data_IF_906527324427
#
_entry.id   IF_906527324427
#
_cell.length_a   1.000
_cell.length_b   1.000
_cell.length_c   1.000
_cell.angle_alpha   90.00
_cell.angle_beta   90.00
_cell.angle_gamma   90.00
#
_symmetry.space_group_name_H-M   'P 1'
#
loop_
_entity.id
_entity.type
_entity.pdbx_description
1 polymer ?
#
# COMPACT_ATOMS: atom_id res chain seq x y z
N UNK A 1 -42.09 -6.15 14.29
CA UNK A 1 -40.95 -6.79 14.09
C UNK A 1 -40.01 -6.15 13.68
N UNK A 2 -39.07 -5.41 14.40
CA UNK A 2 -38.12 -4.22 13.50
C UNK A 2 -36.76 -5.63 13.30
N UNK A 3 -36.85 -5.44 11.83
CA UNK A 3 -35.20 -5.92 12.00
C UNK A 3 -34.25 -4.76 12.12
N UNK A 4 -33.28 -5.33 12.78
CA UNK A 4 -31.84 -4.25 13.11
C UNK A 4 -30.93 -5.14 12.59
N UNK A 5 -30.47 -4.33 10.98
CA UNK A 5 -29.13 -4.64 9.94
C UNK A 5 -27.77 -4.38 11.20
N UNK A 6 -27.62 -5.44 11.98
CA UNK A 6 -26.10 -5.31 12.33
C UNK A 6 -25.03 -4.84 11.91
N UNK A 7 -24.41 -3.56 11.46
CA UNK A 7 -23.70 -3.27 10.81
C UNK A 7 -22.08 -4.04 11.23
N UNK A 8 -21.57 -4.99 11.15
CA UNK A 8 -20.27 -4.93 11.76
C UNK A 8 -19.50 -4.50 11.43
N UNK A 9 -18.25 -4.04 12.38
CA UNK A 9 -17.57 -2.92 12.30
C UNK A 9 -16.40 -3.68 11.38
N UNK A 10 -16.23 -2.85 10.26
CA UNK A 10 -14.69 -2.87 9.83
C UNK A 10 -13.43 -2.88 10.51
N UNK A 11 -13.01 -4.37 10.17
CA UNK A 11 -11.36 -4.15 11.17
C UNK A 11 -10.36 -3.14 11.02
N UNK A 12 -10.35 -1.86 11.28
CA UNK A 12 -9.96 -0.87 11.47
C UNK A 12 -8.11 -1.26 11.70
N UNK A 13 -7.28 -1.59 10.36
CA UNK A 13 -5.80 -1.85 10.52
C UNK A 13 -5.46 -0.17 10.41
N UNK A 14 -5.11 0.04 12.04
CA UNK A 14 -4.21 1.62 11.81
C UNK A 14 -2.92 1.28 11.65
N UNK A 15 -1.68 1.22 10.47
CA UNK A 15 -0.85 0.93 10.50
C UNK A 15 -0.10 2.72 10.78
N UNK A 16 -0.05 2.99 12.08
CA UNK A 16 0.63 4.52 11.94
C UNK A 16 2.49 4.39 12.05
N UNK A 17 2.80 4.56 10.45
CA UNK A 17 4.08 4.72 10.19
C UNK A 17 5.11 6.19 10.51
N UNK A 18 4.70 6.35 12.07
CA UNK A 18 5.47 7.69 12.62
C UNK A 18 6.72 6.58 12.50
N UNK A 19 7.70 7.22 12.00
CA UNK A 19 8.84 6.87 12.44
C UNK A 19 9.95 7.72 13.16
N UNK A 20 9.73 7.76 14.52
CA UNK A 20 10.88 8.11 15.44
C UNK A 20 12.16 7.43 15.59
N UNK A 21 13.39 7.87 15.25
CA UNK A 21 14.73 6.45 16.05
C UNK A 21 15.07 5.28 15.52
N UNK A 22 16.25 4.88 15.69
CA UNK A 22 16.73 3.95 14.68
C UNK A 22 17.25 2.76 15.56
N UNK A 23 15.40 2.34 15.78
CA UNK A 23 15.87 0.60 16.45
C UNK A 23 15.12 0.12 15.76
N UNK A 24 15.44 -0.65 14.12
CA UNK A 24 14.82 -0.74 13.19
C UNK A 24 14.06 -2.45 13.48
N UNK A 25 12.61 -2.40 13.86
CA UNK A 25 11.46 -3.39 13.75
C UNK A 25 11.40 -3.65 12.19
N UNK A 26 12.83 -3.67 11.54
CA UNK A 26 12.68 -4.28 10.24
C UNK A 26 12.34 -5.46 10.32
N UNK A 27 11.05 -6.16 10.20
CA UNK A 27 10.43 -7.34 9.51
C UNK A 27 11.75 -7.75 8.36
N UNK A 28 12.52 -8.43 8.46
CA UNK A 28 13.27 -9.22 7.50
C UNK A 28 12.59 -9.79 6.65
N UNK A 29 11.76 -8.98 5.90
CA UNK A 29 10.74 -9.77 4.65
C UNK A 29 11.86 -10.01 3.66
N UNK A 30 12.33 -11.52 3.63
CA UNK A 30 12.33 -12.42 2.20
C UNK A 30 11.33 -12.85 1.41
N UNK A 31 10.27 -13.18 2.45
CA UNK A 31 8.90 -13.98 2.07
C UNK A 31 8.03 -13.21 2.39
N UNK A 32 7.62 -12.57 3.02
CA UNK A 32 6.37 -11.79 3.52
C UNK A 32 5.67 -11.44 2.77
N UNK A 33 4.40 -11.68 2.38
CA UNK A 33 3.35 -10.99 1.34
C UNK A 33 2.51 -10.78 2.03
N UNK A 34 2.61 -9.35 2.86
CA UNK A 34 1.44 -8.43 3.86
C UNK A 34 0.58 -7.83 2.27
N UNK A 35 -0.59 -8.52 2.86
CA UNK A 35 -2.00 -8.27 2.40
C UNK A 35 -2.78 -7.59 3.39
N UNK A 36 -3.30 -6.31 2.63
CA UNK A 36 -4.15 -5.43 3.45
C UNK A 36 -5.34 -5.40 1.97
N UNK A 37 -6.62 -5.96 3.09
CA UNK A 37 -8.02 -5.80 2.37
C UNK A 37 -8.81 -4.68 3.29
N UNK A 38 -9.59 -3.69 2.44
CA UNK A 38 -11.16 -2.97 3.17
C UNK A 38 -10.28 -2.15 4.36
N UNK A 39 -8.47 -2.05 4.95
CA UNK A 39 -8.38 -1.40 5.43
C UNK A 39 -8.17 0.33 5.15
N UNK A 40 -7.86 1.25 6.52
CA UNK A 40 -7.76 2.38 6.53
C UNK A 40 -6.29 2.55 6.34
N UNK A 41 -5.71 3.09 5.85
CA UNK A 41 -3.88 3.58 6.15
C UNK A 41 -4.16 4.97 6.55
N UNK A 42 -4.07 5.60 7.67
CA UNK A 42 -4.42 6.66 8.12
C UNK A 42 -2.75 6.73 8.54
N UNK A 43 -2.37 8.18 7.33
CA UNK A 43 -1.45 8.78 7.71
C UNK A 43 -1.26 10.49 8.27
N UNK A 44 -0.07 10.11 9.56
CA UNK A 44 -0.60 10.87 10.60
C UNK A 44 1.05 11.63 10.40
N UNK A 45 1.16 13.36 11.04
CA UNK A 45 1.68 14.28 11.17
C UNK A 45 3.27 13.66 11.59
N UNK A 46 4.49 13.57 10.77
CA UNK A 46 5.74 13.16 11.27
C UNK A 46 6.09 14.32 12.39
N UNK A 47 7.44 13.80 12.65
CA UNK A 47 8.41 14.93 13.25
C UNK A 47 8.68 16.15 12.35
N UNK A 48 9.46 16.78 12.89
CA UNK A 48 9.82 18.10 11.66
C UNK A 48 10.83 17.34 10.92
N UNK A 49 11.01 17.77 10.12
CA UNK A 49 11.71 17.77 8.09
C UNK A 49 11.87 16.28 8.33
N UNK A 50 10.41 15.50 8.24
CA UNK A 50 10.43 14.16 8.00
C UNK A 50 9.36 14.41 7.16
N UNK A 51 9.11 13.31 5.78
CA UNK A 51 8.04 13.13 4.95
C UNK A 51 7.46 11.91 5.36
N UNK A 52 5.92 11.92 5.02
CA UNK A 52 5.77 10.11 5.08
C UNK A 52 5.55 9.28 4.21
N UNK A 53 5.70 7.76 4.51
CA UNK A 53 5.71 6.64 2.99
C UNK A 53 4.85 5.62 3.85
N UNK A 54 3.81 5.50 2.68
CA UNK A 54 2.55 4.37 3.36
C UNK A 54 3.11 2.94 3.06
N UNK A 55 4.59 3.01 2.83
CA UNK A 55 4.95 1.79 2.60
C UNK A 55 6.19 1.56 2.34
N UNK A 56 7.08 0.77 2.68
CA UNK A 56 8.68 0.54 2.68
C UNK A 56 9.05 -0.86 2.67
N UNK A 57 8.64 -1.43 1.47
CA UNK A 57 8.56 -3.10 1.35
C UNK A 57 10.38 -3.49 0.86
N UNK A 58 10.73 -4.66 1.71
CA UNK A 58 11.90 -4.84 1.96
C UNK A 58 12.48 -6.09 1.13
N UNK A 59 11.63 -6.92 0.16
CA UNK A 59 12.32 -7.72 -0.89
C UNK A 59 13.63 -7.26 -1.14
N UNK A 60 14.74 -8.42 -0.77
CA UNK A 60 16.14 -8.16 -1.09
C UNK A 60 16.18 -9.44 -2.31
N UNK A 61 14.91 -10.42 -2.78
CA UNK A 61 15.83 -11.18 -3.62
C UNK A 61 14.88 -11.16 -5.21
N UNK A 62 15.46 -11.25 -6.10
CA UNK A 62 14.87 -10.94 -7.61
C UNK A 62 13.51 -12.29 -7.51
N UNK A 63 14.21 -13.23 -7.17
CA UNK A 63 13.02 -14.70 -7.16
C UNK A 63 11.82 -15.22 -6.37
N UNK A 64 12.34 -14.17 -5.09
CA UNK A 64 10.84 -13.94 -4.13
C UNK A 64 9.93 -13.25 -4.59
N UNK A 65 8.83 -14.39 -4.19
CA UNK A 65 7.56 -13.78 -4.06
C UNK A 65 6.75 -12.89 -3.02
N UNK A 66 7.88 -12.46 -1.86
CA UNK A 66 7.29 -11.34 -1.58
C UNK A 66 7.01 -10.31 -2.18
N UNK A 67 5.87 -9.60 -1.73
CA UNK A 67 4.93 -8.49 -2.25
C UNK A 67 4.38 -7.64 -1.21
N UNK A 68 4.32 -6.69 -0.87
CA UNK A 68 2.75 -5.77 0.14
C UNK A 68 1.78 -5.32 -0.74
N UNK A 69 0.82 -5.53 -0.79
CA UNK A 69 -0.54 -5.49 -1.58
C UNK A 69 -1.58 -4.84 -0.26
N UNK A 70 -2.56 -3.28 -1.43
CA UNK A 70 -3.40 -3.07 -0.83
C UNK A 70 -4.16 -2.79 -1.65
N UNK A 71 -5.24 -3.58 -1.03
CA UNK A 71 -6.28 -4.09 -2.13
C UNK A 71 -7.67 -3.37 -1.51
N UNK A 72 -8.65 -2.62 -2.33
CA UNK A 72 -10.05 -1.77 -1.59
C UNK A 72 -9.61 -0.95 -0.50
N UNK A 73 -8.60 -0.51 0.24
CA UNK A 73 -7.69 0.30 0.86
C UNK A 73 -8.49 1.44 0.71
N UNK A 74 -8.26 2.54 1.83
CA UNK A 74 -8.48 4.05 1.65
C UNK A 74 -7.03 4.42 2.22
N UNK A 75 -6.42 5.47 1.60
CA UNK A 75 -5.29 6.13 2.18
C UNK A 75 -5.66 7.42 2.24
N UNK A 76 -5.60 8.32 3.36
CA UNK A 76 -6.10 8.98 4.24
C UNK A 76 -5.64 9.75 5.25
N UNK A 77 -5.07 10.84 5.39
CA UNK A 77 -4.44 11.84 6.38
C UNK A 77 -5.29 12.31 7.42
N UNK A 78 -5.08 12.40 8.53
CA UNK A 78 -5.14 13.01 9.89
C UNK A 78 -5.24 14.36 9.35
N UNK A 79 -5.85 15.23 10.41
CA UNK A 79 -6.44 16.30 9.83
C UNK A 79 -4.96 17.61 10.34
N UNK A 80 -4.20 17.03 11.55
CA UNK A 80 -3.30 17.51 11.71
C UNK A 80 -1.95 17.37 10.59
N UNK A 81 -2.10 16.58 10.07
CA UNK A 81 -1.04 16.40 8.79
C UNK A 81 -2.02 17.22 7.22
N UNK A 82 -3.05 17.54 7.20
CA UNK A 82 -2.91 18.70 6.09
C UNK A 82 -2.77 19.90 6.97
N UNK A 83 -3.25 20.44 7.92
CA UNK A 83 -3.20 21.53 8.39
C UNK A 83 -1.35 21.72 8.76
N UNK A 84 -0.54 21.47 8.59
CA UNK A 84 0.73 21.14 8.36
C UNK A 84 1.50 22.67 7.55
N UNK A 85 2.14 23.57 7.84
CA UNK A 85 2.67 24.89 6.93
C UNK A 85 4.36 24.44 7.53
N UNK A 86 5.30 24.67 6.28
CA UNK A 86 4.51 24.26 5.28
C UNK A 86 4.44 22.78 4.91
N UNK A 87 3.55 22.56 4.06
CA UNK A 87 2.86 21.44 3.93
C UNK A 87 3.99 19.81 3.58
N UNK A 88 3.84 18.65 4.53
CA UNK A 88 4.87 17.91 4.17
C UNK A 88 4.25 16.77 3.28
N UNK A 89 5.12 16.48 2.91
CA UNK A 89 5.28 15.15 1.59
C UNK A 89 5.14 13.88 2.22
N UNK A 90 4.08 13.55 1.54
CA UNK A 90 3.49 11.77 1.50
C UNK A 90 3.88 11.21 -0.10
N UNK A 91 4.16 10.09 0.30
CA UNK A 91 4.00 8.94 -0.79
C UNK A 91 3.26 7.74 -0.67
N UNK A 92 2.78 6.93 -1.80
CA UNK A 92 2.38 5.69 -1.63
C UNK A 92 3.67 4.89 -1.09
N UNK A 93 5.10 5.13 -1.00
CA UNK A 93 6.34 4.19 -0.66
C UNK A 93 7.35 4.43 -1.18
N UNK A 94 8.34 3.68 -0.38
CA UNK A 94 9.45 3.78 -1.05
C UNK A 94 10.30 2.21 -1.29
N UNK A 95 11.09 2.21 -1.67
CA UNK A 95 12.19 0.57 -2.26
C UNK A 95 13.44 0.75 -1.05
N UNK A 96 12.91 -0.08 0.01
CA UNK A 96 13.91 -0.27 1.59
C UNK A 96 14.77 -1.53 1.13
N UNK A 97 14.45 -2.03 -0.12
CA UNK A 97 15.73 -3.00 -0.82
C UNK A 97 14.97 -3.15 -2.04
N UNK A 98 16.45 -3.31 -2.93
CA UNK A 98 16.76 -3.60 -4.45
C UNK A 98 15.54 -4.27 -5.40
N UNK A 99 14.76 -5.19 -4.75
CA UNK A 99 13.66 -5.85 -5.59
C UNK A 99 12.36 -5.38 -4.74
N UNK A 100 12.41 -4.20 -4.05
CA UNK A 100 11.37 -4.06 -3.48
C UNK A 100 9.48 -4.07 -4.46
N UNK A 101 8.84 -4.33 -3.68
CA UNK A 101 7.32 -4.86 -4.78
C UNK A 101 6.81 -4.73 -3.95
N UNK A 102 5.64 -3.81 -4.47
CA UNK A 102 4.55 -3.28 -3.91
C UNK A 102 3.08 -2.87 -4.98
N UNK A 103 2.22 -3.41 -4.82
CA UNK A 103 1.08 -3.13 -5.46
C UNK A 103 -0.12 -2.22 -4.80
N UNK A 104 -0.58 -0.90 -5.10
CA UNK A 104 -2.05 -0.83 -4.88
C UNK A 104 -2.81 -0.64 -5.58
N UNK A 105 -3.80 -1.56 -5.48
CA UNK A 105 -4.90 -1.56 -6.49
C UNK A 105 -6.44 -1.38 -5.38
N UNK A 106 -7.40 -0.78 -6.46
CA UNK A 106 -8.89 -1.02 -6.14
C UNK A 106 -9.10 0.42 -5.02
N UNK A 107 -8.16 1.31 -4.68
CA UNK A 107 -7.88 1.71 -2.89
C UNK A 107 -8.28 3.11 -3.72
N UNK A 108 -9.14 3.94 -2.78
CA UNK A 108 -9.49 5.25 -2.45
C UNK A 108 -7.94 5.73 -1.91
N UNK A 109 -7.51 6.89 -2.92
CA UNK A 109 -6.71 7.75 -2.54
C UNK A 109 -6.56 9.15 -2.42
N UNK A 110 -7.01 9.61 -1.05
CA UNK A 110 -7.46 10.95 -0.88
C UNK A 110 -6.00 12.09 -1.50
N UNK A 111 -5.88 13.37 -1.19
CA UNK A 111 -5.55 14.29 -2.60
C UNK A 111 -4.09 14.83 -1.77
N UNK A 112 -3.53 13.93 -0.92
CA UNK A 112 -2.73 14.54 -0.21
C UNK A 112 -1.01 13.84 -0.60
N UNK A 113 -1.50 12.84 -0.82
CA UNK A 113 -0.06 12.04 -1.50
C UNK A 113 0.43 13.10 -2.75
N UNK A 114 2.19 13.12 -2.75
CA UNK A 114 2.79 13.83 -4.08
C UNK A 114 2.30 13.29 -5.14
N UNK A 115 2.06 13.95 -6.39
CA UNK A 115 2.10 13.62 -7.40
C UNK A 115 2.78 12.58 -8.43
N UNK A 116 3.97 12.51 -8.31
CA UNK A 116 4.92 11.86 -7.72
C UNK A 116 5.00 10.24 -7.22
N UNK A 117 3.93 9.88 -6.75
CA UNK A 117 3.57 8.88 -5.86
C UNK A 117 4.27 8.31 -4.80
N UNK A 118 5.71 7.87 -5.34
CA UNK A 118 6.67 7.45 -5.26
C UNK A 118 8.12 7.98 -4.76
N UNK A 119 8.71 7.92 -3.87
CA UNK A 119 9.78 8.74 -3.02
C UNK A 119 11.16 7.44 -3.46
N UNK A 120 12.35 8.26 -4.24
CA UNK A 120 13.23 7.29 -3.81
C UNK A 120 14.02 6.76 -2.16
N UNK A 121 14.87 5.54 -2.53
CA UNK A 121 15.44 5.58 -1.09
C UNK A 121 16.76 6.10 -0.99
N UNK A 122 17.61 5.93 -1.70
CA UNK A 122 18.39 6.98 -1.66
C UNK A 122 19.00 7.01 -3.16
N UNK A 123 19.37 8.26 -3.70
CA UNK A 123 19.59 8.71 -5.21
C UNK A 123 19.02 7.53 -6.15
N UNK A 124 20.07 6.39 -6.83
CA UNK A 124 19.01 5.74 -8.09
C UNK A 124 19.21 4.03 -7.71
N UNK A 125 19.15 4.02 -6.61
CA UNK A 125 18.99 2.77 -5.32
C UNK A 125 17.42 1.85 -6.15
N UNK A 126 17.44 0.45 -6.00
CA UNK A 126 16.58 0.02 -6.70
C UNK A 126 15.72 0.55 -8.02
N UNK A 127 15.69 1.92 -8.35
CA UNK A 127 14.67 2.17 -9.57
C UNK A 127 14.98 1.37 -10.81
N UNK A 128 15.45 0.89 -11.12
CA UNK A 128 15.48 -0.28 -12.12
C UNK A 128 15.37 -1.56 -11.88
N UNK A 129 14.96 -2.12 -10.55
CA UNK A 129 14.54 -3.49 -10.08
C UNK A 129 13.67 -3.81 -9.37
N UNK A 130 12.95 -2.48 -8.50
CA UNK A 130 11.93 -2.59 -7.86
C UNK A 130 10.42 -2.50 -8.66
N UNK A 131 9.45 -3.37 -8.37
CA UNK A 131 8.08 -3.53 -9.31
C UNK A 131 6.95 -2.90 -8.32
N UNK A 132 6.78 -1.64 -8.54
CA UNK A 132 5.32 -0.75 -8.01
C UNK A 132 4.44 -0.68 -8.95
N UNK A 133 3.42 -0.62 -8.61
CA UNK A 133 2.11 -0.99 -9.76
C UNK A 133 1.26 0.07 -9.22
N UNK A 134 -0.02 0.27 -9.44
CA UNK A 134 -1.37 0.86 -9.26
C UNK A 134 -2.17 0.59 -10.18
N UNK A 135 -3.61 -0.23 -9.87
CA UNK A 135 -4.52 -0.75 -10.16
C UNK A 135 -5.77 0.26 -10.36
N UNK A 136 -6.53 0.54 -10.97
CA UNK A 136 -8.26 0.81 -10.62
C UNK A 136 -8.15 1.65 -9.00
N UNK A 137 -7.41 2.49 -9.03
CA UNK A 137 -7.42 3.66 -7.60
C UNK A 137 -8.88 4.63 -7.99
N UNK A 138 -9.23 5.17 -7.36
CA UNK A 138 -9.92 6.41 -7.53
C UNK A 138 -9.71 7.05 -6.03
N UNK A 139 -10.14 8.27 -6.24
CA UNK A 139 -10.04 9.35 -5.46
C UNK A 139 -9.23 10.46 -5.82
N UNK A 140 -8.90 11.91 -5.30
CA UNK A 140 -7.79 12.95 -6.03
C UNK A 140 -6.29 12.26 -5.95
N UNK A 141 -6.05 11.47 -5.34
CA UNK A 141 -4.67 10.80 -5.29
C UNK A 141 -4.06 9.80 -6.25
N UNK A 142 -4.93 9.72 -6.70
CA UNK A 142 -4.89 8.13 -7.85
C UNK A 142 -4.80 8.84 -9.26
N UNK A 143 -4.76 10.32 -9.70
CA UNK A 143 -3.86 10.55 -10.70
C UNK A 143 -2.80 9.92 -11.29
N UNK A 144 -2.22 9.53 -12.06
CA UNK A 144 -0.84 8.80 -12.51
C UNK A 144 -0.28 9.50 -13.56
N UNK A 145 -0.54 10.63 -13.91
CA UNK A 145 -0.14 11.96 -15.10
C UNK A 145 1.41 12.23 -14.38
N UNK A 146 1.29 12.47 -13.57
CA UNK A 146 3.07 13.20 -13.13
C UNK A 146 3.49 11.73 -12.25
N UNK A 147 3.11 10.69 -12.07
CA UNK A 147 3.77 9.63 -11.72
C UNK A 147 5.17 9.89 -11.82
N UNK A 148 6.45 9.37 -11.22
CA UNK A 148 8.12 8.62 -11.59
C UNK A 148 8.03 7.95 -12.83
N UNK A 149 8.84 8.29 -13.44
CA UNK A 149 9.02 7.33 -14.97
C UNK A 149 10.25 6.40 -14.68
N UNK A 150 10.50 5.83 -13.54
CA UNK A 150 11.54 4.58 -13.25
C UNK A 150 11.09 3.36 -13.52
N UNK A 151 12.30 2.34 -14.63
CA UNK A 151 11.80 1.15 -14.87
C UNK A 151 11.32 0.27 -13.91
N UNK A 152 11.62 0.37 -12.91
CA UNK A 152 10.45 -0.56 -11.70
C UNK A 152 9.49 -0.13 -11.45
N UNK A 153 8.45 0.94 -12.12
CA UNK A 153 6.99 1.50 -12.38
C UNK A 153 6.51 0.78 -13.44
N UNK A 154 5.32 -0.01 -12.97
CA UNK A 154 4.92 -1.24 -13.46
C UNK A 154 3.66 -0.51 -14.30
N UNK A 155 3.20 -0.83 -15.49
CA UNK A 155 1.72 -0.53 -15.90
C UNK A 155 1.66 -2.06 -15.80
N UNK A 156 0.38 -1.63 -14.65
CA UNK A 156 -0.83 -3.16 -14.12
C UNK A 156 -1.79 -3.44 -15.40
N UNK A 157 -1.92 -4.54 -15.61
CA UNK A 157 -3.09 -4.76 -16.60
C UNK A 157 -3.96 -6.03 -15.77
N UNK A 158 -5.73 -5.91 -16.00
CA UNK A 158 -6.00 -6.82 -15.00
C UNK A 158 -5.49 -8.28 -15.17
N UNK A 159 -5.27 -8.49 -15.85
CA UNK A 159 -4.30 -10.22 -15.80
C UNK A 159 -2.87 -9.83 -14.47
N UNK A 160 -2.22 -8.92 -14.57
CA UNK A 160 -1.17 -8.61 -13.72
C UNK A 160 -2.15 -8.44 -12.31
N UNK A 161 -3.26 -7.39 -12.25
CA UNK A 161 -3.70 -7.25 -11.09
C UNK A 161 -4.25 -8.47 -10.37
N UNK A 162 -5.17 -9.51 -11.29
CA UNK A 162 -5.25 -10.03 -10.75
C UNK A 162 -4.19 -11.73 -10.01
N UNK A 163 -3.12 -11.47 -10.69
CA UNK A 163 -1.99 -12.41 -9.91
C UNK A 163 -1.91 -11.82 -9.17
N UNK A 164 -2.10 -10.37 -7.97
CA UNK A 164 -1.82 -10.28 -6.83
C UNK A 164 -2.98 -10.46 -5.67
N UNK A 165 -4.07 -10.95 -6.46
CA UNK A 165 -5.48 -10.93 -5.67
C UNK A 165 -5.05 -12.23 -4.19
N UNK A 166 -5.83 -12.33 -3.34
CA UNK A 166 -5.45 -12.90 -2.23
C UNK A 166 -5.38 -15.00 -2.69
N UNK A 167 -6.38 -15.40 -3.17
CA UNK A 167 -6.73 -16.60 -3.74
C UNK A 167 -4.81 -16.95 -4.80
N UNK A 168 -4.33 -16.09 -5.46
CA UNK A 168 -3.71 -15.97 -6.39
C UNK A 168 -1.77 -15.99 -5.63
N UNK A 169 -2.00 -14.77 -4.72
CA UNK A 169 -0.89 -14.59 -4.25
C UNK A 169 -0.11 -15.44 -3.28
N UNK A 170 -1.32 -15.85 -2.32
CA UNK A 170 -0.77 -17.06 -1.42
C UNK A 170 -0.87 -18.72 -2.15
N UNK A 171 -1.10 -18.55 -3.50
CA UNK A 171 -1.49 -20.16 -4.13
C UNK A 171 -1.92 -20.83 -3.40
N UNK A 172 -3.52 -20.63 -2.80
CA UNK A 172 -4.57 -20.98 -2.18
C UNK A 172 -4.79 -20.01 -0.74
N UNK A 173 -6.07 -19.66 -0.66
CA UNK A 173 -6.79 -19.19 0.42
C UNK A 173 -7.43 -19.79 1.62
N UNK A 174 -7.43 -21.03 1.25
CA UNK A 174 -8.33 -21.83 2.57
C UNK A 174 -8.16 -21.48 3.53
N UNK A 175 -6.55 -21.05 4.34
CA UNK A 175 -6.60 -21.19 5.70
C UNK A 175 -6.55 -19.70 5.93
N UNK A 176 -7.21 -18.45 5.37
CA UNK A 176 -8.02 -17.46 5.31
C UNK A 176 -9.73 -17.60 5.61
N UNK A 177 -10.22 -18.46 4.49
CA UNK A 177 -11.55 -18.91 4.90
C UNK A 177 -11.56 -19.47 5.87
N UNK A 178 -10.69 -20.61 6.28
CA UNK A 178 -10.67 -21.10 7.76
C UNK A 178 -11.09 -20.51 8.88
N UNK A 179 -10.04 -19.14 8.88
CA UNK A 179 -9.96 -18.36 9.54
C UNK A 179 -11.07 -17.57 10.51
N UNK A 180 -12.57 -17.63 9.33
CA UNK A 180 -13.86 -17.28 9.79
C UNK A 180 -13.32 -15.20 9.32
N UNK A 181 -12.23 -14.91 8.96
CA UNK A 181 -12.62 -13.28 8.43
C UNK A 181 -12.90 -12.98 7.48
N UNK A 182 -13.61 -11.94 7.05
CA UNK A 182 -14.30 -11.79 5.57
C UNK A 182 -13.43 -11.23 4.98
N UNK A 183 -13.52 -11.65 3.33
CA UNK A 183 -12.68 -11.09 2.92
C UNK A 183 -13.22 -11.90 1.21
N UNK A 184 -12.64 -11.35 0.15
CA UNK A 184 -12.68 -11.85 -1.65
C UNK A 184 -11.65 -11.92 -1.67
N UNK A 185 -11.16 -13.37 -2.62
CA UNK A 185 -10.52 -13.70 -2.61
C UNK A 185 -9.89 -13.72 -4.22
N UNK A 186 -10.53 -12.76 -5.18
CA UNK A 186 -10.27 -12.27 -6.22
C UNK A 186 -10.25 -10.38 -6.12
N UNK A 187 -10.64 -10.40 -7.50
CA UNK A 187 -10.41 -8.08 -7.52
C UNK A 187 -12.38 -8.26 -7.10
N UNK A 188 -12.55 -6.99 -6.10
CA UNK A 188 -13.52 -7.08 -5.67
C UNK A 188 -14.35 -6.02 -6.49
N UNK A 189 -15.71 -6.55 -7.14
CA UNK A 189 -16.88 -6.20 -7.73
C UNK A 189 -17.03 -5.07 -7.28
N UNK A 190 -17.53 -4.00 -8.51
CA UNK A 190 -17.96 -2.36 -8.00
C UNK A 190 -17.35 -1.60 -7.82
N UNK A 191 -15.53 -1.67 -7.21
CA UNK A 191 -14.66 -0.79 -6.78
C UNK A 191 -14.39 0.31 -7.56
#
# INVERSE_FOLDING_TARGET
MASRTLSTPTPTVSTTATAPSPAPLTLSSATLRPFFQNCRMIVRKPMANQACMVTAQGRKERRSTGATVLQNCHIMAEPAFLSTVPPIKAYLGRPWKEYSRTIIMQSLIDGFIAPEGWSVWQGTFALDTLYYGEFKNRGPGSDMSRRVRWKGIQTITPAIAESFTPARLFAGDEWVAQSGIPYVPGMIPNV
#
